data_IF_091845239560
#
_entry.id   IF_091845239560
#
_cell.length_a   1.000
_cell.length_b   1.000
_cell.length_c   1.000
_cell.angle_alpha   90.00
_cell.angle_beta   90.00
_cell.angle_gamma   90.00
#
_symmetry.space_group_name_H-M   'P 1'
#
loop_
_entity.id
_entity.type
_entity.pdbx_description
1 polymer ?
#
# COMPACT_ATOMS: atom_id res chain seq x y z
N UNK A 1 -0.94 -1.05 -42.31
CA UNK A 1 -1.85 -1.46 -42.07
C UNK A 1 -2.63 -1.49 -40.83
N UNK A 2 -2.51 -0.53 -39.91
CA UNK A 2 -3.15 -0.31 -38.68
C UNK A 2 -4.22 0.72 -38.96
N UNK A 3 -3.84 2.19 -39.69
CA UNK A 3 -4.63 3.17 -39.74
C UNK A 3 -5.64 2.68 -40.58
N UNK A 4 -6.52 2.15 -41.22
CA UNK A 4 -7.51 1.34 -41.71
C UNK A 4 -8.58 1.20 -40.71
N UNK A 5 -8.26 0.50 -39.48
CA UNK A 5 -8.38 -0.26 -38.37
C UNK A 5 -9.66 0.40 -37.49
N UNK A 6 -8.83 1.98 -37.09
CA UNK A 6 -9.29 2.37 -36.32
C UNK A 6 -10.43 3.59 -36.64
N UNK A 7 -10.56 3.70 -37.88
CA UNK A 7 -11.77 4.40 -38.61
C UNK A 7 -13.04 4.39 -37.82
N UNK A 8 -13.04 3.24 -37.61
CA UNK A 8 -14.65 2.29 -37.79
C UNK A 8 -14.66 2.25 -35.95
N UNK A 9 -13.76 2.56 -35.25
CA UNK A 9 -14.53 2.96 -34.19
C UNK A 9 -15.15 4.38 -33.59
N UNK A 10 -16.11 4.24 -33.35
CA UNK A 10 -16.78 4.92 -32.65
C UNK A 10 -16.31 6.53 -32.19
N UNK A 11 -17.22 7.52 -32.12
CA UNK A 11 -16.93 8.49 -31.14
C UNK A 11 -16.25 8.09 -29.19
N UNK A 12 -17.39 7.83 -28.66
CA UNK A 12 -17.41 7.38 -27.47
C UNK A 12 -16.52 5.89 -27.35
N UNK A 13 -16.04 5.07 -28.29
CA UNK A 13 -14.85 4.11 -28.24
C UNK A 13 -13.73 4.71 -27.98
N UNK A 14 -13.45 5.85 -28.89
CA UNK A 14 -12.12 6.70 -29.26
C UNK A 14 -12.03 6.82 -27.82
N UNK A 15 -13.47 8.16 -27.25
CA UNK A 15 -12.50 8.94 -25.89
C UNK A 15 -12.28 8.04 -24.68
N UNK A 16 -13.26 6.58 -24.45
CA UNK A 16 -12.85 5.43 -23.65
C UNK A 16 -11.79 5.11 -23.78
N UNK A 17 -11.17 4.31 -24.72
CA UNK A 17 -9.91 3.63 -24.55
C UNK A 17 -8.50 5.21 -24.56
N UNK A 18 -9.02 6.34 -24.84
CA UNK A 18 -8.16 7.36 -24.51
C UNK A 18 -8.22 7.67 -23.47
N UNK A 19 -9.29 8.17 -22.10
CA UNK A 19 -9.84 8.05 -20.95
C UNK A 19 -8.97 7.23 -20.27
N UNK A 20 -9.06 5.99 -20.29
CA UNK A 20 -8.60 4.85 -19.96
C UNK A 20 -7.04 4.44 -19.55
N UNK A 21 -6.33 5.96 -20.83
CA UNK A 21 -4.90 5.86 -20.39
C UNK A 21 -4.30 7.18 -20.04
N UNK A 22 -5.42 8.11 -19.26
CA UNK A 22 -4.97 9.36 -19.08
C UNK A 22 -4.96 10.45 -19.99
N UNK A 23 -5.84 10.56 -20.62
CA UNK A 23 -6.17 11.46 -21.77
C UNK A 23 -7.06 11.68 -21.71
N UNK A 24 -7.12 13.22 -21.55
CA UNK A 24 -8.75 14.10 -21.51
C UNK A 24 -9.18 14.04 -22.97
N UNK A 25 -10.08 13.91 -23.48
CA UNK A 25 -10.66 13.90 -24.85
C UNK A 25 -12.09 14.84 -24.29
N UNK A 26 -12.02 16.27 -23.57
CA UNK A 26 -13.28 16.97 -23.61
C UNK A 26 -13.37 17.76 -24.73
N UNK A 27 -12.63 17.98 -25.45
CA UNK A 27 -11.89 19.30 -26.57
C UNK A 27 -11.76 19.04 -27.78
N UNK A 28 -11.55 17.78 -28.31
CA UNK A 28 -10.78 17.08 -29.57
C UNK A 28 -12.34 16.64 -30.33
N UNK A 29 -11.74 17.11 -31.37
CA UNK A 29 -13.14 16.47 -32.88
C UNK A 29 -12.52 15.01 -32.92
N UNK A 30 -13.44 14.27 -33.85
CA UNK A 30 -13.42 13.05 -34.59
C UNK A 30 -11.88 12.64 -34.85
N UNK A 31 -11.52 13.52 -36.22
CA UNK A 31 -9.87 13.27 -36.45
C UNK A 31 -9.06 13.43 -35.58
N UNK A 32 -8.77 14.36 -34.16
CA UNK A 32 -8.22 14.64 -33.65
C UNK A 32 -8.42 13.28 -32.72
N UNK A 33 -9.37 12.47 -32.51
CA UNK A 33 -9.46 11.61 -31.71
C UNK A 33 -8.58 10.31 -32.40
N UNK A 34 -8.90 10.38 -33.63
CA UNK A 34 -8.52 9.33 -34.59
C UNK A 34 -6.92 9.49 -34.35
N UNK A 35 -5.97 10.60 -34.82
CA UNK A 35 -4.71 11.01 -34.51
C UNK A 35 -3.82 10.53 -32.97
N UNK A 36 -5.08 10.82 -32.00
CA UNK A 36 -4.57 10.33 -30.53
C UNK A 36 -4.83 8.62 -30.64
N UNK A 37 -5.48 8.32 -30.83
CA UNK A 37 -5.98 6.66 -30.81
C UNK A 37 -4.37 5.95 -31.44
N UNK A 38 -4.38 6.44 -32.27
CA UNK A 38 -2.80 6.29 -33.61
C UNK A 38 -1.98 6.48 -32.64
N UNK A 39 -1.96 7.50 -32.12
CA UNK A 39 -0.05 7.63 -31.13
C UNK A 39 -0.31 7.12 -30.11
N UNK A 40 -1.11 7.15 -29.32
CA UNK A 40 -1.13 6.31 -27.94
C UNK A 40 -1.21 4.38 -28.82
N UNK A 41 -1.49 3.78 -29.26
CA UNK A 41 -1.14 2.59 -29.95
C UNK A 41 0.21 2.31 -30.68
N UNK A 42 0.76 3.40 -31.32
CA UNK A 42 1.79 3.68 -31.45
C UNK A 42 3.02 3.44 -30.04
N UNK A 43 2.69 4.35 -29.65
CA UNK A 43 3.66 4.52 -28.44
C UNK A 43 2.91 3.52 -27.18
N UNK A 44 2.73 2.39 -27.29
CA UNK A 44 2.13 1.42 -26.50
C UNK A 44 1.61 1.76 -25.21
N UNK A 45 0.81 2.92 -24.97
CA UNK A 45 0.55 3.55 -23.98
C UNK A 45 -0.51 2.73 -23.47
N UNK A 46 0.27 1.90 -21.98
CA UNK A 46 -0.99 1.34 -20.85
C UNK A 46 -2.12 1.78 -20.22
N UNK A 47 -3.32 1.30 -19.88
CA UNK A 47 -4.49 2.01 -19.29
C UNK A 47 -4.05 2.64 -17.98
N UNK A 48 -4.01 3.34 -17.21
CA UNK A 48 -3.86 3.83 -16.40
C UNK A 48 -4.36 2.79 -15.22
N UNK A 49 -3.91 2.54 -14.22
CA UNK A 49 -4.43 0.92 -13.51
C UNK A 49 -5.56 2.16 -12.23
N UNK A 50 -6.49 1.36 -12.38
CA UNK A 50 -7.63 1.45 -11.53
C UNK A 50 -6.94 1.95 -10.15
N UNK A 51 -6.95 2.98 -9.62
CA UNK A 51 -6.27 3.53 -8.57
C UNK A 51 -6.66 2.79 -7.29
N UNK A 52 -8.14 1.90 -7.19
CA UNK A 52 -8.49 1.08 -6.38
C UNK A 52 -7.64 -0.84 -6.77
N UNK A 53 -7.79 -0.71 -8.03
CA UNK A 53 -6.80 -1.63 -8.03
C UNK A 53 -5.00 -1.68 -8.09
N UNK A 54 -4.75 -0.71 -7.91
CA UNK A 54 -2.99 -0.24 -7.43
C UNK A 54 -2.94 0.03 -6.00
N UNK A 55 -4.08 0.07 -5.29
CA UNK A 55 -4.10 -0.02 -3.62
C UNK A 55 -4.21 -1.18 -3.57
N UNK A 56 -4.57 -1.92 -4.09
CA UNK A 56 -5.59 -3.74 -3.79
C UNK A 56 -4.37 -4.56 -4.20
N UNK A 57 -3.50 -4.44 -5.08
CA UNK A 57 -1.93 -4.95 -5.53
C UNK A 57 -1.16 -4.50 -4.49
N UNK A 58 -1.06 -3.40 -4.08
CA UNK A 58 -0.36 -2.82 -3.38
C UNK A 58 -0.17 -3.43 -1.77
N UNK A 59 -1.64 -3.27 -1.40
CA UNK A 59 -2.02 -4.46 0.44
C UNK A 59 -1.44 -5.93 0.30
N UNK A 60 -2.05 -6.19 -1.65
CA UNK A 60 -1.35 -8.02 -1.63
C UNK A 60 0.22 -8.38 -1.06
N UNK A 61 0.98 -7.31 -1.90
CA UNK A 61 2.34 -7.10 -1.98
C UNK A 61 3.09 -7.33 -0.66
N UNK A 62 2.49 -6.32 -0.10
CA UNK A 62 2.74 -6.33 1.66
C UNK A 62 2.48 -7.33 2.60
N UNK A 63 1.43 -7.99 2.01
CA UNK A 63 1.14 -9.58 2.29
C UNK A 63 2.24 -10.44 2.25
N UNK A 64 2.92 -10.39 1.05
CA UNK A 64 3.32 -11.19 0.34
C UNK A 64 4.15 -11.63 1.19
N UNK A 65 4.39 -13.32 1.42
CA UNK A 65 5.78 -13.78 2.21
C UNK A 65 6.23 -14.88 1.77
N UNK A 66 7.73 -15.35 2.30
CA UNK A 66 8.13 -16.82 1.87
C UNK A 66 8.26 -17.31 3.10
N UNK A 67 8.14 -18.63 3.47
CA UNK A 67 8.12 -19.03 3.93
C UNK A 67 8.81 -20.18 4.48
N UNK A 68 9.51 -20.66 5.61
CA UNK A 68 10.77 -21.48 5.62
C UNK A 68 10.98 -22.56 4.74
N UNK A 69 9.79 -23.09 4.29
CA UNK A 69 9.98 -23.85 2.76
C UNK A 69 10.20 -23.44 1.63
N UNK A 70 10.42 -22.29 1.34
CA UNK A 70 10.65 -21.86 0.39
C UNK A 70 9.48 -21.16 -0.80
N UNK A 71 8.43 -21.20 -0.43
CA UNK A 71 6.55 -21.38 -0.80
C UNK A 71 6.81 -19.60 -0.48
N UNK A 72 6.23 -18.65 -1.77
CA UNK A 72 5.76 -17.91 -0.72
C UNK A 72 4.08 -17.93 -1.56
N UNK A 73 3.57 -16.84 -0.36
CA UNK A 73 2.11 -16.78 -0.05
C UNK A 73 1.50 -15.51 0.57
N UNK A 74 0.43 -15.35 -0.05
CA UNK A 74 -0.25 -14.33 0.89
C UNK A 74 -0.76 -14.51 1.81
N UNK A 75 -0.31 -13.52 3.23
CA UNK A 75 -1.22 -13.76 3.74
C UNK A 75 -2.84 -13.06 4.00
N UNK A 76 -3.62 -13.72 4.86
CA UNK A 76 -5.20 -12.92 4.98
C UNK A 76 -5.17 -11.41 5.37
N UNK A 77 -5.78 -10.25 4.50
CA UNK A 77 -6.16 -9.42 5.24
C UNK A 77 -6.42 -8.96 6.41
N UNK A 78 -5.68 -8.12 7.21
CA UNK A 78 -5.46 -7.97 8.62
C UNK A 78 -7.13 -7.40 8.90
N UNK A 79 -7.74 -7.00 8.12
CA UNK A 79 -9.61 -6.95 8.29
C UNK A 79 -10.03 -7.92 8.24
N UNK A 80 -9.98 -8.98 7.43
CA UNK A 80 -10.39 -10.48 7.65
C UNK A 80 -9.80 -11.39 8.59
N UNK A 81 -9.29 -11.08 9.44
CA UNK A 81 -7.89 -11.92 10.57
C UNK A 81 -9.07 -11.60 12.00
N UNK A 82 -9.54 -12.98 12.94
CA UNK A 82 -9.91 -12.48 13.38
C UNK A 82 -9.35 -13.36 14.79
N UNK A 83 -10.02 -13.03 16.38
CA UNK A 83 -9.62 -13.87 17.29
C UNK A 83 -8.01 -12.87 17.61
N UNK A 84 -7.98 -11.78 17.57
CA UNK A 84 -7.21 -10.61 18.17
C UNK A 84 -6.98 -11.17 19.58
N UNK A 85 -5.09 -11.36 19.69
CA UNK A 85 -5.10 -11.47 21.17
C UNK A 85 -4.47 -10.27 21.72
N UNK A 86 -5.17 -9.65 22.99
CA UNK A 86 -4.12 -8.66 23.63
C UNK A 86 -3.05 -8.93 24.77
N UNK A 87 -2.62 -10.41 24.81
CA UNK A 87 -1.77 -10.68 25.52
C UNK A 87 -0.58 -10.71 24.56
N UNK A 88 0.83 -10.11 25.03
CA UNK A 88 1.85 -9.74 23.91
C UNK A 88 2.89 -11.21 24.55
N UNK A 89 2.63 -11.82 25.37
CA UNK A 89 4.06 -13.11 26.17
C UNK A 89 4.48 -13.99 25.07
N UNK A 90 3.23 -13.95 23.72
CA UNK A 90 3.45 -14.46 22.45
C UNK A 90 4.56 -13.61 21.42
N UNK A 91 4.46 -12.42 21.81
CA UNK A 91 5.68 -11.60 20.65
C UNK A 91 6.83 -11.99 20.23
N UNK A 92 6.70 -12.47 19.38
CA UNK A 92 8.51 -12.37 18.82
C UNK A 92 9.12 -11.36 19.30
N UNK A 93 10.72 -12.38 19.84
CA UNK A 93 11.71 -11.07 20.51
C UNK A 93 11.76 -9.90 19.42
N UNK A 94 11.89 -8.92 19.56
CA UNK A 94 12.28 -7.47 18.40
C UNK A 94 12.53 -6.60 19.19
N UNK A 95 13.76 -6.12 18.54
CA UNK A 95 14.39 -5.03 19.29
C UNK A 95 14.40 -3.71 18.18
N UNK A 96 14.65 -2.30 18.82
CA UNK A 96 14.51 -1.33 18.41
C UNK A 96 15.19 -1.02 16.99
N UNK A 97 16.61 -2.14 17.04
CA UNK A 97 17.44 -2.47 16.31
C UNK A 97 16.99 -3.13 14.68
N UNK A 98 15.93 -4.39 15.01
CA UNK A 98 15.70 -4.15 13.75
C UNK A 98 14.23 -3.49 12.91
N UNK A 99 13.46 -2.69 13.98
CA UNK A 99 12.38 -1.84 13.28
C UNK A 99 13.35 -0.71 12.68
N UNK A 100 14.93 -0.37 13.21
CA UNK A 100 15.70 0.94 12.28
C UNK A 100 16.26 -0.11 10.86
N UNK A 101 16.75 -1.10 11.24
CA UNK A 101 16.77 -1.92 9.61
C UNK A 101 16.13 -1.96 8.96
N UNK A 102 14.88 -2.46 9.30
CA UNK A 102 13.65 -2.48 8.32
C UNK A 102 13.42 -1.10 7.51
N UNK A 103 13.66 0.45 8.33
CA UNK A 103 13.27 1.55 7.73
C UNK A 103 14.70 2.08 7.14
N UNK A 104 15.51 1.39 7.34
CA UNK A 104 16.59 1.74 5.95
C UNK A 104 16.40 1.04 4.62
N UNK A 105 15.92 0.16 5.04
CA UNK A 105 16.02 -1.03 3.56
C UNK A 105 15.18 -0.88 2.81
N UNK A 106 13.45 -0.93 3.67
CA UNK A 106 12.76 -1.14 3.00
C UNK A 106 11.46 -0.01 3.00
N UNK A 107 11.79 1.43 3.61
CA UNK A 107 11.40 2.57 3.59
C UNK A 107 11.69 3.79 3.12
N UNK A 108 13.26 3.59 2.40
CA UNK A 108 14.07 4.51 2.29
C UNK A 108 14.27 5.84 3.15
N UNK A 109 14.14 5.01 4.36
CA UNK A 109 14.99 6.22 5.47
C UNK A 109 16.37 6.32 5.35
N UNK A 110 16.99 8.09 4.99
CA UNK A 110 17.90 8.14 5.36
C UNK A 110 18.58 8.85 6.53
N UNK A 111 19.48 9.03 7.04
CA UNK A 111 20.72 9.05 7.81
C UNK A 111 20.12 10.31 8.89
N UNK A 112 19.48 11.52 8.00
CA UNK A 112 19.17 12.85 8.69
C UNK A 112 17.61 12.29 9.59
N UNK A 113 17.14 11.56 9.06
CA UNK A 113 15.21 11.05 9.39
C UNK A 113 15.64 10.44 11.09
N UNK A 114 16.64 9.24 10.64
CA UNK A 114 17.03 8.38 11.51
C UNK A 114 17.59 8.72 12.91
N UNK A 115 18.72 10.32 12.73
CA UNK A 115 19.08 10.69 13.78
C UNK A 115 18.04 11.56 14.28
N UNK A 116 17.22 12.15 13.78
CA UNK A 116 15.87 12.89 14.16
C UNK A 116 14.61 11.68 14.48
N UNK A 117 14.75 10.51 14.59
CA UNK A 117 13.50 9.54 14.72
C UNK A 117 12.27 10.37 16.41
N UNK A 118 13.38 10.51 17.12
CA UNK A 118 12.17 10.94 18.75
C UNK A 118 11.89 12.09 18.11
N UNK A 119 11.88 12.91 17.52
CA UNK A 119 11.17 14.05 16.68
C UNK A 119 10.34 13.99 15.30
N UNK A 120 10.73 12.54 14.80
CA UNK A 120 9.23 12.03 14.10
C UNK A 120 8.02 11.47 14.49
N UNK A 121 6.75 12.47 13.41
CA UNK A 121 5.14 12.04 13.76
C UNK A 121 5.17 11.11 14.55
N UNK A 122 5.73 9.49 13.96
CA UNK A 122 5.65 8.39 14.52
C UNK A 122 5.76 8.16 16.34
N UNK A 123 7.00 8.65 16.30
CA UNK A 123 7.57 8.69 17.81
C UNK A 123 6.25 9.96 18.79
N UNK A 124 6.48 10.53 18.18
CA UNK A 124 5.51 11.64 19.26
C UNK A 124 3.85 11.49 19.19
N UNK A 125 3.62 10.58 17.91
CA UNK A 125 2.11 9.92 18.15
C UNK A 125 2.41 8.81 19.48
N UNK A 126 3.04 7.78 19.58
CA UNK A 126 3.67 7.18 20.61
C UNK A 126 3.87 8.14 21.92
N UNK A 127 4.40 9.03 22.03
CA UNK A 127 4.83 9.78 23.51
C UNK A 127 3.80 10.34 23.83
N UNK A 128 3.15 10.88 22.73
CA UNK A 128 1.61 11.33 22.91
C UNK A 128 0.23 10.79 23.42
N UNK A 129 0.52 8.86 23.44
CA UNK A 129 -0.52 8.28 23.73
C UNK A 129 -1.76 8.33 22.68
N UNK A 130 -1.62 8.60 21.36
CA UNK A 130 -2.40 8.11 20.08
C UNK A 130 -2.01 6.56 19.90
N UNK A 131 -1.21 6.21 20.57
CA UNK A 131 -1.27 4.46 20.03
C UNK A 131 -2.17 3.94 21.23
N UNK A 132 -2.94 3.64 20.98
CA UNK A 132 -4.11 2.40 21.62
C UNK A 132 -4.16 0.83 21.72
N UNK A 133 -4.61 0.05 22.65
CA UNK A 133 -4.91 -1.32 22.18
C UNK A 133 -4.41 -1.81 20.99
N UNK A 134 -3.13 -2.35 21.71
CA UNK A 134 -1.68 -3.15 21.11
C UNK A 134 -2.47 -4.66 21.10
N UNK A 135 -2.84 -5.37 19.93
CA UNK A 135 -3.07 -6.78 19.72
C UNK A 135 -2.02 -7.24 18.66
N UNK A 136 -2.09 -8.86 18.56
CA UNK A 136 -0.76 -9.94 17.81
C UNK A 136 -2.10 -10.59 17.58
N UNK A 137 -1.87 -11.37 16.08
CA UNK A 137 -2.24 -12.53 15.75
C UNK A 137 -0.85 -13.23 15.18
N UNK A 138 -1.02 -14.62 15.63
CA UNK A 138 0.13 -15.27 14.97
C UNK A 138 -0.49 -16.31 13.83
N UNK A 139 0.08 -16.49 13.12
CA UNK A 139 -0.39 -17.04 11.89
C UNK A 139 1.10 -17.80 11.09
N UNK A 140 1.07 -18.79 11.43
CA UNK A 140 2.41 -20.13 11.21
C UNK A 140 4.02 -19.27 12.13
N UNK A 141 4.33 -19.21 11.00
CA UNK A 141 5.88 -18.18 10.95
C UNK A 141 6.18 -17.05 11.09
N UNK A 142 4.58 -16.24 10.93
CA UNK A 142 4.50 -14.80 10.90
C UNK A 142 3.69 -14.62 12.26
N UNK A 143 3.85 -13.16 12.58
CA UNK A 143 2.80 -12.84 13.27
C UNK A 143 2.39 -11.15 12.89
N UNK A 144 1.25 -11.04 13.43
CA UNK A 144 0.63 -9.57 12.68
C UNK A 144 0.63 -8.95 14.22
N UNK A 145 1.27 -7.41 14.07
CA UNK A 145 0.91 -6.86 15.74
C UNK A 145 -0.07 -5.43 14.96
N UNK A 146 -1.17 -5.31 15.16
CA UNK A 146 -1.77 -3.98 15.07
C UNK A 146 -2.18 -3.22 15.89
N UNK A 147 -2.47 -1.73 15.83
CA UNK A 147 -2.80 -0.89 16.68
C UNK A 147 -3.92 0.16 16.33
N UNK A 148 -5.28 0.59 17.70
CA UNK A 148 -5.66 1.62 17.06
C UNK A 148 -4.99 2.80 17.05
N UNK A 149 -4.80 3.77 16.38
CA UNK A 149 -4.40 4.46 16.29
C UNK A 149 -5.19 6.14 16.24
N UNK A 150 -5.28 6.59 17.19
CA UNK A 150 -5.87 8.53 17.30
C UNK A 150 -4.99 9.37 16.55
N UNK A 151 -6.35 9.80 15.53
CA UNK A 151 -5.38 10.93 14.77
C UNK A 151 -5.32 12.00 15.72
N UNK A 152 -4.00 12.99 15.22
CA UNK A 152 -3.36 14.64 15.82
C UNK A 152 -3.96 15.88 15.70
N UNK A 153 -4.17 15.84 14.56
CA UNK A 153 -4.25 17.14 13.59
C UNK A 153 -5.99 16.66 13.53
N UNK A 154 -6.79 15.68 13.30
CA UNK A 154 -8.28 15.43 13.63
C UNK A 154 -8.70 14.97 14.25
N UNK A 155 -9.49 15.53 15.62
CA UNK A 155 -9.52 14.84 17.03
C UNK A 155 -11.02 14.17 16.83
N UNK A 156 -11.53 14.60 15.90
CA UNK A 156 -12.89 14.37 15.33
C UNK A 156 -12.96 13.06 14.24
N UNK A 157 -12.04 12.68 13.99
CA UNK A 157 -11.67 11.71 12.75
C UNK A 157 -11.94 10.30 13.84
N UNK A 158 -12.35 9.20 13.09
CA UNK A 158 -12.28 7.82 13.52
C UNK A 158 -10.88 7.63 13.97
N UNK A 159 -10.86 6.58 14.99
CA UNK A 159 -9.18 6.09 15.35
C UNK A 159 -9.14 5.34 13.91
N UNK A 160 -7.69 5.03 13.33
CA UNK A 160 -7.26 4.15 12.24
C UNK A 160 -6.74 3.38 12.58
N UNK A 161 -6.71 2.51 12.10
CA UNK A 161 -5.56 1.25 12.45
C UNK A 161 -4.39 0.96 11.44
N UNK A 162 -3.45 0.63 13.11
CA UNK A 162 -2.33 0.44 12.10
C UNK A 162 -1.16 -0.82 12.55
N UNK A 163 -0.99 -1.60 11.63
CA UNK A 163 -0.30 -3.04 11.91
C UNK A 163 1.08 -3.02 10.85
N UNK A 164 1.85 -4.19 11.66
CA UNK A 164 3.49 -4.35 11.36
C UNK A 164 3.23 -6.11 11.24
N UNK A 165 3.84 -6.58 10.37
CA UNK A 165 3.84 -8.19 10.12
C UNK A 165 5.40 -8.61 10.17
N UNK A 166 5.79 -8.98 11.76
CA UNK A 166 6.86 -9.72 12.00
C UNK A 166 7.16 -10.97 11.71
N UNK A 167 8.42 -11.44 11.36
CA UNK A 167 8.43 -13.11 11.38
C UNK A 167 8.93 -13.49 12.99
N UNK A 168 8.86 -14.90 12.96
CA UNK A 168 8.69 -15.15 14.36
C UNK A 168 10.65 -15.00 14.74
N UNK A 169 10.97 -14.52 13.84
CA UNK A 169 12.44 -14.13 13.68
C UNK A 169 12.68 -13.13 14.46
N UNK A 170 11.49 -12.45 14.74
CA UNK A 170 11.96 -10.70 14.60
C UNK A 170 12.02 -9.51 13.78
N UNK A 171 11.90 -10.11 12.52
CA UNK A 171 12.62 -9.35 11.71
C UNK A 171 11.14 -8.09 11.00
N UNK A 172 10.68 -7.61 10.55
CA UNK A 172 9.71 -6.50 10.33
C UNK A 172 9.56 -6.94 8.71
N UNK A 173 8.55 -7.70 8.69
CA UNK A 173 8.37 -7.29 7.35
C UNK A 173 8.03 -6.47 6.30
N UNK A 174 6.71 -5.95 6.70
CA UNK A 174 6.38 -5.33 6.29
C UNK A 174 5.30 -4.44 6.87
N UNK A 175 4.45 -3.51 6.97
CA UNK A 175 3.86 -2.82 7.67
C UNK A 175 2.51 -1.48 6.69
N UNK A 176 1.53 -1.70 7.20
CA UNK A 176 0.35 -0.73 6.84
C UNK A 176 -0.47 -0.01 7.80
N UNK A 177 -1.07 0.98 7.19
CA UNK A 177 -2.37 1.96 8.04
C UNK A 177 -3.75 1.71 7.33
N UNK A 178 -4.63 1.77 7.83
CA UNK A 178 -5.77 2.36 7.26
C UNK A 178 -6.32 4.07 7.28
N UNK A 179 -4.96 4.88 6.99
CA UNK A 179 -5.34 6.17 7.36
C UNK A 179 -5.77 6.71 6.36
N UNK A 180 -6.33 7.37 6.24
CA UNK A 180 -6.59 8.31 4.82
C UNK A 180 -4.93 9.62 4.72
N UNK A 181 -5.14 9.44 3.71
CA UNK A 181 -3.79 10.59 3.11
C UNK A 181 -4.45 11.41 3.14
#
# INVERSE_FOLDING_TARGET
MAAESQNKRTVPEMKEFLAERGIQTSIYNKDQLIKLVEAASELGLETEADPEEEKSQHDEERRTVTMSTGITTILPDVKDVTEWQCDLTTLPTIEIGDIMVYLLTNCGWIKTRLSSYKEDNGYKLFENRHIDTVMLKNLNEFTYIKSTCLPETRQNEKPYQTWILLGNDGSVKSGGCTCVA
#
